data_IF_664843895965
#
_entry.id   IF_664843895965
#
_cell.length_a   1.000
_cell.length_b   1.000
_cell.length_c   1.000
_cell.angle_alpha   90.00
_cell.angle_beta   90.00
_cell.angle_gamma   90.00
#
_symmetry.space_group_name_H-M   'P 1'
#
loop_
_entity.id
_entity.type
_entity.pdbx_description
1 polymer ?
#
# COMPACT_ATOMS: atom_id res chain seq x y z
N UNK A 1 -8.93 66.39 27.82
CA UNK A 1 -8.53 64.99 28.34
C UNK A 1 -9.18 63.97 28.34
N UNK A 2 -8.72 62.95 27.77
CA UNK A 2 -10.03 61.79 27.80
C UNK A 2 -9.56 60.51 28.43
N UNK A 3 -10.19 59.84 29.25
CA UNK A 3 -9.90 58.25 30.01
C UNK A 3 -9.79 57.48 29.60
N UNK A 4 -8.84 56.89 29.39
CA UNK A 4 -9.11 55.29 29.01
C UNK A 4 -9.57 54.13 29.82
N UNK A 5 -10.61 53.68 29.67
CA UNK A 5 -11.16 52.73 30.23
C UNK A 5 -11.73 51.50 29.56
N UNK A 6 -11.19 50.14 30.32
CA UNK A 6 -11.34 48.82 29.56
C UNK A 6 -12.83 48.55 29.21
N UNK A 7 -13.96 48.86 30.24
CA UNK A 7 -15.28 48.80 29.82
C UNK A 7 -16.42 49.82 30.95
N UNK A 8 -17.21 50.33 30.53
CA UNK A 8 -17.78 51.52 31.40
C UNK A 8 -19.29 50.62 31.96
N UNK A 9 -19.74 49.55 30.91
CA UNK A 9 -21.07 48.65 31.78
C UNK A 9 -20.24 47.92 33.40
N UNK A 10 -19.23 47.56 33.29
CA UNK A 10 -17.90 47.30 33.94
C UNK A 10 -17.95 47.68 35.43
N UNK A 11 -17.51 49.02 35.03
CA UNK A 11 -17.17 50.19 35.77
C UNK A 11 -19.03 50.27 36.81
N UNK A 12 -19.55 50.94 36.08
CA UNK A 12 -21.37 51.19 36.21
C UNK A 12 -21.84 50.23 36.82
N UNK A 13 -21.59 48.28 37.01
CA UNK A 13 -21.68 47.73 37.65
C UNK A 13 -20.69 47.11 39.17
N UNK A 14 -19.50 47.30 39.35
CA UNK A 14 -18.95 47.42 40.70
C UNK A 14 -19.36 48.82 40.94
N UNK A 15 -19.89 49.91 40.69
CA UNK A 15 -20.64 51.19 41.31
C UNK A 15 -21.54 50.52 41.94
N UNK A 16 -22.67 50.20 41.65
CA UNK A 16 -23.70 49.32 41.78
C UNK A 16 -23.86 47.86 42.84
N UNK A 17 -22.37 47.54 43.03
CA UNK A 17 -22.04 46.33 43.93
C UNK A 17 -21.71 47.40 45.09
N UNK A 18 -21.03 47.97 44.85
CA UNK A 18 -19.92 48.94 46.30
C UNK A 18 -21.33 49.82 46.80
N UNK A 19 -22.52 50.59 46.09
CA UNK A 19 -23.71 51.29 46.64
C UNK A 19 -24.51 50.90 46.01
N UNK A 20 -25.63 50.00 46.63
CA UNK A 20 -26.72 49.32 45.42
C UNK A 20 -28.02 50.56 45.48
N UNK A 21 -28.27 50.83 44.10
CA UNK A 21 -29.70 52.26 44.66
C UNK A 21 -30.70 51.69 44.74
N UNK A 22 -30.63 52.63 46.22
CA UNK A 22 -32.21 52.07 47.01
C UNK A 22 -33.34 53.06 46.43
N UNK A 23 -32.74 54.23 45.35
CA UNK A 23 -34.37 54.96 44.92
C UNK A 23 -33.89 55.52 44.21
N UNK A 24 -35.19 55.66 43.36
CA UNK A 24 -34.94 56.31 41.18
C UNK A 24 -34.23 57.42 41.42
N UNK A 25 -34.25 58.24 42.32
CA UNK A 25 -32.92 59.19 42.13
C UNK A 25 -31.66 58.49 41.36
N UNK A 26 -31.46 58.15 42.61
CA UNK A 26 -30.06 57.02 42.68
C UNK A 26 -29.60 56.25 41.61
N UNK A 27 -30.95 55.71 40.74
CA UNK A 27 -31.20 54.93 39.49
C UNK A 27 -30.86 55.65 38.57
N UNK A 28 -31.32 56.96 38.39
CA UNK A 28 -31.19 58.32 37.37
C UNK A 28 -29.78 58.95 37.27
N UNK A 29 -29.10 59.16 38.65
CA UNK A 29 -27.56 59.66 38.71
C UNK A 29 -26.60 57.98 38.12
N UNK A 30 -26.92 56.98 38.08
CA UNK A 30 -26.02 56.25 37.85
C UNK A 30 -26.17 55.85 36.16
N UNK A 31 -27.12 56.12 35.93
CA UNK A 31 -27.37 56.03 34.40
C UNK A 31 -27.40 57.41 33.54
N UNK A 32 -27.14 58.46 34.50
CA UNK A 32 -26.38 59.94 33.86
C UNK A 32 -25.12 60.00 33.70
N UNK A 33 -24.16 58.89 35.28
CA UNK A 33 -22.58 59.03 34.80
C UNK A 33 -22.01 57.84 34.11
N UNK A 34 -23.15 56.70 33.95
CA UNK A 34 -22.60 55.65 32.51
C UNK A 34 -22.88 56.33 31.41
N UNK A 35 -23.83 57.34 31.24
CA UNK A 35 -23.77 58.59 29.20
C UNK A 35 -22.31 59.31 29.65
N UNK A 36 -22.41 60.05 31.19
CA UNK A 36 -20.57 60.82 30.89
C UNK A 36 -19.56 60.06 30.40
N UNK A 37 -19.49 58.91 31.27
CA UNK A 37 -18.38 58.19 31.17
C UNK A 37 -18.05 57.59 29.88
N UNK A 38 -18.89 57.35 29.06
CA UNK A 38 -19.64 56.73 27.56
C UNK A 38 -18.79 57.61 26.99
N UNK A 39 -19.23 58.92 26.96
CA UNK A 39 -19.13 60.40 26.16
C UNK A 39 -17.29 60.66 26.43
N UNK A 40 -17.09 60.52 27.34
CA UNK A 40 -15.89 60.98 28.00
C UNK A 40 -14.44 60.13 27.47
N UNK A 41 -14.75 58.68 27.40
CA UNK A 41 -13.64 57.64 27.33
C UNK A 41 -13.51 57.43 26.69
N UNK A 42 -12.23 56.28 25.93
CA UNK A 42 -12.32 55.75 24.87
C UNK A 42 -12.00 54.34 25.25
N UNK A 43 -12.43 53.91 24.92
CA UNK A 43 -12.42 52.27 24.74
C UNK A 43 -11.12 51.71 24.27
N UNK A 44 -10.42 51.04 25.32
CA UNK A 44 -8.80 50.49 24.91
C UNK A 44 -8.84 49.08 24.75
N UNK A 45 -9.02 48.93 23.78
CA UNK A 45 -8.58 47.40 23.03
C UNK A 45 -8.51 46.18 24.01
N UNK A 46 -8.61 45.45 24.80
CA UNK A 46 -7.82 44.32 25.58
C UNK A 46 -7.00 43.78 25.09
N UNK A 47 -5.97 43.42 25.60
CA UNK A 47 -5.10 42.14 24.72
C UNK A 47 -5.61 40.92 24.63
N UNK A 48 -6.35 40.59 25.56
CA UNK A 48 -7.29 39.53 26.07
C UNK A 48 -7.71 39.35 24.78
N UNK A 49 -8.66 40.39 23.99
CA UNK A 49 -9.91 40.37 23.44
C UNK A 49 -9.24 39.88 21.87
N UNK A 50 -7.67 40.31 22.17
CA UNK A 50 -7.25 40.29 20.59
C UNK A 50 -6.46 38.78 20.70
N UNK A 51 -6.38 38.39 21.62
CA UNK A 51 -5.80 36.58 22.28
C UNK A 51 -6.89 35.72 22.04
N UNK A 52 -8.32 36.59 22.50
CA UNK A 52 -9.32 35.52 22.36
C UNK A 52 -9.97 34.93 20.97
N UNK A 53 -10.19 36.30 19.86
CA UNK A 53 -10.13 36.52 18.75
C UNK A 53 -9.38 35.46 18.24
N UNK A 54 -8.11 35.31 17.86
CA UNK A 54 -6.81 34.75 17.47
C UNK A 54 -7.16 33.45 17.62
N UNK A 55 -7.15 32.67 19.20
CA UNK A 55 -7.46 31.49 19.37
C UNK A 55 -8.93 30.97 18.84
N UNK A 56 -10.09 31.95 18.88
CA UNK A 56 -11.64 31.37 17.86
C UNK A 56 -11.06 31.38 16.91
N UNK A 57 -10.44 31.61 16.09
CA UNK A 57 -9.99 31.62 14.75
C UNK A 57 -9.46 30.53 14.20
N UNK A 58 -8.36 30.21 15.08
CA UNK A 58 -7.42 29.37 15.12
C UNK A 58 -8.67 27.92 15.07
N UNK A 59 -9.01 27.85 16.24
CA UNK A 59 -10.53 26.83 16.31
C UNK A 59 -11.13 26.73 15.41
N UNK A 60 -11.69 27.62 15.10
CA UNK A 60 -12.70 27.63 13.78
C UNK A 60 -12.01 26.65 12.33
N UNK A 61 -10.23 27.05 12.21
CA UNK A 61 -9.78 26.69 11.31
C UNK A 61 -9.11 25.33 11.26
N UNK A 62 -8.73 24.96 12.53
CA UNK A 62 -8.53 23.56 12.54
C UNK A 62 -10.37 22.52 12.85
N UNK A 63 -11.30 23.06 13.14
CA UNK A 63 -12.66 22.42 12.96
C UNK A 63 -12.76 21.81 11.37
N UNK A 64 -12.79 23.35 10.87
CA UNK A 64 -12.72 23.48 9.25
C UNK A 64 -11.99 22.08 8.55
N UNK A 65 -11.00 22.07 9.10
CA UNK A 65 -9.94 21.08 8.63
C UNK A 65 -10.41 19.66 8.54
N UNK A 66 -10.54 19.47 10.13
CA UNK A 66 -11.35 17.93 10.95
C UNK A 66 -12.49 18.05 9.85
N UNK A 67 -13.22 18.54 9.37
CA UNK A 67 -14.35 18.11 8.99
C UNK A 67 -14.42 17.91 7.37
N UNK A 68 -13.24 18.38 6.87
CA UNK A 68 -13.03 17.82 6.00
C UNK A 68 -12.32 16.67 5.47
N UNK A 69 -11.38 16.41 6.09
CA UNK A 69 -10.40 15.48 6.62
C UNK A 69 -11.54 14.22 7.14
N UNK A 70 -12.53 14.35 7.89
CA UNK A 70 -13.77 13.11 7.65
C UNK A 70 -14.58 12.92 7.01
N UNK A 71 -15.06 14.03 5.91
CA UNK A 71 -15.31 13.60 4.81
C UNK A 71 -14.72 12.67 3.71
N UNK A 72 -13.50 12.94 3.19
CA UNK A 72 -12.67 12.51 2.13
C UNK A 72 -12.21 11.17 2.81
N UNK A 73 -11.65 11.21 4.01
CA UNK A 73 -11.17 9.61 4.43
C UNK A 73 -12.52 8.80 4.15
N UNK A 74 -13.46 9.34 4.54
CA UNK A 74 -15.00 8.20 4.14
C UNK A 74 -14.90 7.82 2.88
N UNK A 75 -15.04 8.64 2.20
CA UNK A 75 -14.92 8.99 0.58
C UNK A 75 -13.60 7.73 0.01
N UNK A 76 -12.28 7.81 0.39
CA UNK A 76 -11.09 7.40 0.12
C UNK A 76 -11.07 5.74 0.60
N UNK A 77 -11.97 5.68 1.75
CA UNK A 77 -12.39 3.91 2.10
C UNK A 77 -12.59 3.58 1.82
N UNK A 78 -14.38 4.62 1.21
CA UNK A 78 -15.29 3.48 0.81
C UNK A 78 -14.69 2.81 -0.65
N UNK A 79 -14.10 4.07 -1.34
CA UNK A 79 -13.42 3.37 -2.77
C UNK A 79 -12.25 2.46 -2.56
N UNK A 80 -11.32 2.48 -1.85
CA UNK A 80 -10.21 1.64 -1.79
C UNK A 80 -10.49 0.21 -1.57
N UNK A 81 -12.11 0.22 -0.34
CA UNK A 81 -12.23 -1.17 -0.08
C UNK A 81 -13.21 -1.69 -0.98
N UNK A 82 -14.03 -1.08 -2.02
CA UNK A 82 -14.76 -1.24 -3.11
C UNK A 82 -13.86 -2.05 -4.24
N UNK A 83 -12.49 -1.29 -4.24
CA UNK A 83 -11.57 -1.66 -5.07
C UNK A 83 -10.61 -3.87 -4.92
N UNK A 84 -10.92 -3.09 -3.82
CA UNK A 84 -10.37 -4.79 -3.05
C UNK A 84 -11.62 -5.76 -3.19
N UNK A 85 -12.84 -5.63 -2.97
CA UNK A 85 -14.02 -6.27 -2.81
C UNK A 85 -13.82 -7.00 -4.63
N UNK A 86 -13.78 -5.60 -5.57
CA UNK A 86 -14.04 -6.20 -7.06
C UNK A 86 -12.77 -6.88 -7.21
N UNK A 87 -11.76 -6.76 -6.74
CA UNK A 87 -10.52 -7.17 -7.37
C UNK A 87 -10.52 -9.03 -7.04
N UNK A 88 -10.96 -8.84 -5.59
CA UNK A 88 -11.34 -10.23 -5.14
C UNK A 88 -12.36 -11.03 -5.65
N UNK A 89 -13.93 -10.67 -6.50
CA UNK A 89 -14.80 -11.06 -7.40
C UNK A 89 -14.06 -11.27 -8.72
N UNK A 90 -13.27 -10.26 -8.96
CA UNK A 90 -12.69 -11.13 -10.47
C UNK A 90 -11.60 -11.69 -10.53
N UNK A 91 -10.93 -12.40 -9.45
CA UNK A 91 -10.44 -13.26 -9.20
C UNK A 91 -10.85 -14.31 -8.92
N UNK A 92 -11.79 -14.33 -8.63
CA UNK A 92 -12.67 -15.54 -8.26
C UNK A 92 -13.86 -15.75 -9.63
N UNK A 93 -13.79 -15.05 -10.15
CA UNK A 93 -14.54 -15.53 -11.45
C UNK A 93 -13.51 -15.91 -12.46
N UNK A 94 -12.26 -15.75 -12.82
CA UNK A 94 -11.28 -16.03 -13.55
C UNK A 94 -11.43 -17.33 -12.93
N UNK A 95 -11.21 -17.70 -11.95
CA UNK A 95 -10.70 -18.89 -11.36
C UNK A 95 -11.69 -20.33 -11.27
N UNK A 96 -13.04 -19.58 -11.27
CA UNK A 96 -14.44 -20.53 -11.93
C UNK A 96 -13.88 -20.50 -13.50
N UNK A 97 -14.00 -19.99 -14.44
CA UNK A 97 -13.64 -20.04 -15.56
C UNK A 97 -13.08 -20.94 -16.02
N UNK A 98 -11.67 -20.64 -15.40
CA UNK A 98 -10.42 -21.83 -14.95
C UNK A 98 -10.96 -22.96 -14.62
N UNK A 99 -11.51 -23.41 -13.97
CA UNK A 99 -12.11 -24.77 -13.74
C UNK A 99 -12.71 -25.52 -14.52
N UNK A 100 -14.16 -24.59 -14.77
CA UNK A 100 -15.54 -24.66 -15.69
C UNK A 100 -14.20 -25.40 -17.22
N UNK A 101 -13.04 -24.31 -17.81
CA UNK A 101 -12.79 -25.52 -18.96
C UNK A 101 -11.61 -26.66 -18.76
N UNK A 102 -11.39 -26.93 -17.23
CA UNK A 102 -10.55 -27.72 -16.84
C UNK A 102 -11.44 -29.42 -17.17
N UNK A 103 -12.79 -28.88 -16.86
CA UNK A 103 -13.45 -29.72 -16.68
C UNK A 103 -14.04 -30.86 -17.36
N UNK A 104 -13.21 -30.66 -18.17
CA UNK A 104 -13.73 -31.93 -19.80
C UNK A 104 -12.25 -32.14 -20.75
N UNK A 105 -11.41 -33.14 -20.68
CA UNK A 105 -11.77 -34.69 -20.83
C UNK A 105 -11.41 -35.67 -19.95
N UNK A 106 -11.92 -36.85 -19.37
CA UNK A 106 -11.76 -38.04 -18.61
C UNK A 106 -11.49 -39.17 -19.83
N UNK A 107 -12.00 -38.92 -20.77
CA UNK A 107 -12.11 -40.15 -21.59
C UNK A 107 -11.19 -40.48 -22.86
N UNK A 108 -10.22 -38.85 -23.13
CA UNK A 108 -9.52 -38.82 -24.35
C UNK A 108 -7.96 -39.07 -23.89
N UNK A 109 -7.85 -38.46 -22.19
CA UNK A 109 -5.95 -38.67 -21.77
C UNK A 109 -6.07 -40.54 -21.45
N UNK A 110 -6.73 -41.31 -21.07
CA UNK A 110 -6.81 -42.77 -20.65
C UNK A 110 -6.50 -43.31 -21.81
N UNK A 111 -6.85 -42.83 -23.17
CA UNK A 111 -6.58 -43.85 -24.70
C UNK A 111 -5.15 -43.07 -24.92
N UNK A 112 -5.07 -41.86 -25.01
CA UNK A 112 -4.09 -41.09 -25.05
C UNK A 112 -2.38 -42.00 -24.12
N UNK A 113 -2.65 -42.22 -23.05
CA UNK A 113 -1.34 -42.62 -22.32
C UNK A 113 -1.28 -43.88 -22.72
N UNK A 114 -2.50 -44.94 -22.78
CA UNK A 114 -2.39 -46.29 -23.32
C UNK A 114 -1.91 -45.93 -24.58
N UNK A 115 -1.74 -45.72 -25.88
CA UNK A 115 -1.74 -45.77 -27.35
C UNK A 115 0.14 -45.46 -27.25
N UNK A 116 0.33 -44.06 -26.14
CA UNK A 116 1.67 -43.80 -25.77
C UNK A 116 2.67 -44.73 -24.88
N UNK A 117 2.23 -45.60 -24.25
CA UNK A 117 2.85 -46.90 -23.70
C UNK A 117 3.16 -47.98 -24.33
N UNK A 118 1.87 -48.11 -25.50
CA UNK A 118 2.27 -48.97 -26.18
C UNK A 118 3.32 -49.11 -27.43
N UNK A 119 3.30 -47.27 -27.91
CA UNK A 119 4.26 -47.39 -28.62
C UNK A 119 5.91 -47.11 -28.35
N UNK A 120 5.83 -46.94 -26.80
CA UNK A 120 7.42 -46.80 -26.04
C UNK A 120 7.59 -48.83 -26.07
N UNK A 121 6.68 -49.33 -25.47
CA UNK A 121 6.87 -50.50 -25.25
C UNK A 121 7.34 -51.20 -26.91
N UNK A 122 6.57 -51.05 -27.64
CA UNK A 122 7.64 -51.31 -29.09
C UNK A 122 8.33 -50.96 -30.11
N UNK A 123 8.79 -49.66 -28.94
CA UNK A 123 9.97 -48.89 -29.81
C UNK A 123 11.25 -49.08 -28.90
N UNK A 124 11.46 -49.55 -27.54
CA UNK A 124 12.40 -49.89 -26.51
C UNK A 124 13.02 -51.27 -27.24
N UNK A 125 12.83 -52.37 -27.96
CA UNK A 125 13.59 -53.32 -28.40
C UNK A 125 14.05 -52.64 -29.72
N UNK A 126 13.60 -51.90 -30.45
CA UNK A 126 14.41 -51.00 -31.71
C UNK A 126 15.74 -50.84 -30.71
N UNK A 127 15.68 -49.37 -29.61
CA UNK A 127 16.27 -49.00 -29.60
C UNK A 127 17.44 -49.28 -28.27
N UNK A 128 17.30 -50.46 -27.85
CA UNK A 128 18.30 -51.71 -27.03
C UNK A 128 19.23 -52.09 -28.18
N UNK A 129 18.69 -52.27 -29.53
CA UNK A 129 19.23 -52.73 -30.66
C UNK A 129 20.23 -52.29 -30.97
N UNK A 130 19.77 -50.75 -31.74
CA UNK A 130 20.43 -50.23 -31.71
C UNK A 130 21.63 -49.64 -30.52
N UNK A 131 21.41 -49.85 -29.63
CA UNK A 131 22.78 -49.23 -28.53
C UNK A 131 23.87 -50.33 -28.61
N UNK A 132 22.55 -51.58 -28.66
CA UNK A 132 24.05 -52.78 -28.32
C UNK A 132 24.72 -52.54 -29.92
N UNK A 133 24.35 -52.23 -31.01
CA UNK A 133 25.21 -52.23 -32.26
C UNK A 133 26.58 -51.44 -32.01
N UNK A 134 25.47 -49.66 -31.25
CA UNK A 134 26.86 -48.82 -31.18
C UNK A 134 27.62 -49.39 -30.23
N UNK A 135 27.69 -50.05 -29.33
CA UNK A 135 28.71 -50.69 -28.27
C UNK A 135 29.18 -51.28 -28.91
N UNK A 136 29.12 -52.63 -29.84
CA UNK A 136 29.67 -53.26 -30.81
C UNK A 136 30.72 -52.83 -31.51
N UNK A 137 30.13 -51.36 -32.34
CA UNK A 137 31.26 -50.49 -33.13
C UNK A 137 32.45 -49.66 -32.50
N UNK A 138 31.85 -49.16 -31.02
CA UNK A 138 32.64 -48.63 -30.33
C UNK A 138 33.99 -49.84 -29.38
N UNK A 139 33.52 -50.97 -29.40
CA UNK A 139 34.82 -52.00 -28.99
C UNK A 139 35.74 -52.61 -30.04
N UNK A 140 35.03 -52.53 -31.08
CA UNK A 140 35.53 -53.33 -32.21
C UNK A 140 36.43 -51.81 -32.71
N UNK A 141 35.92 -50.59 -32.48
CA UNK A 141 37.15 -49.29 -33.07
C UNK A 141 38.00 -49.05 -32.05
N UNK A 142 38.12 -49.71 -30.85
CA UNK A 142 39.02 -49.64 -29.37
C UNK A 142 39.87 -50.95 -29.97
N UNK A 143 39.56 -52.03 -29.95
CA UNK A 143 40.17 -53.34 -30.40
C UNK A 143 40.82 -52.63 -31.56
N UNK A 144 40.58 -52.18 -32.32
CA UNK A 144 41.48 -51.87 -33.69
C UNK A 144 42.45 -50.34 -33.32
N UNK A 145 42.06 -49.72 -32.54
CA UNK A 145 42.90 -48.69 -32.54
C UNK A 145 43.97 -49.23 -31.38
N UNK A 146 44.14 -49.89 -30.70
CA UNK A 146 45.11 -51.04 -29.53
C UNK A 146 45.86 -51.70 -30.70
N UNK A 147 45.11 -52.46 -31.58
CA UNK A 147 46.05 -53.01 -32.43
C UNK A 147 46.71 -52.52 -32.97
N UNK A 148 46.76 -51.03 -33.55
CA UNK A 148 47.58 -49.94 -34.37
C UNK A 148 48.46 -49.54 -33.30
N UNK A 149 48.36 -49.47 -32.08
CA UNK A 149 49.50 -48.61 -31.27
C UNK A 149 50.40 -49.98 -30.70
N UNK A 150 49.49 -51.44 -30.57
CA UNK A 150 50.38 -52.11 -30.77
C UNK A 150 51.85 -52.56 -31.95
N UNK A 151 50.95 -52.47 -33.05
CA UNK A 151 51.91 -52.00 -34.21
C UNK A 151 52.97 -51.24 -34.28
N UNK A 152 52.18 -50.12 -33.76
CA UNK A 152 53.59 -48.80 -33.96
C UNK A 152 54.46 -48.71 -32.67
N UNK A 153 54.34 -49.62 -31.12
CA UNK A 153 55.35 -50.00 -30.64
C UNK A 153 56.25 -51.17 -30.74
N UNK A 154 55.46 -51.74 -31.59
CA UNK A 154 56.63 -52.87 -32.07
C UNK A 154 57.42 -52.46 -33.85
N UNK A 155 57.07 -52.04 -34.04
CA UNK A 155 57.61 -50.83 -35.29
C UNK A 155 58.81 -50.10 -34.60
N UNK A 156 58.69 -49.47 -33.55
CA UNK A 156 59.53 -48.48 -33.10
C UNK A 156 60.32 -49.62 -32.14
N UNK A 157 59.95 -50.32 -31.00
CA UNK A 157 61.10 -51.46 -31.26
C UNK A 157 62.02 -52.26 -32.02
N UNK A 158 61.71 -52.31 -33.49
CA UNK A 158 62.17 -52.74 -34.51
C UNK A 158 63.41 -51.63 -34.90
N UNK A 159 62.75 -50.01 -34.84
CA UNK A 159 63.72 -49.16 -35.36
C UNK A 159 65.13 -49.06 -34.69
N UNK A 160 64.54 -49.05 -33.18
CA UNK A 160 65.80 -49.18 -32.42
C UNK A 160 66.18 -50.05 -32.08
N UNK A 161 65.95 -51.64 -32.29
CA UNK A 161 67.33 -52.52 -32.20
C UNK A 161 67.81 -52.41 -33.54
N UNK A 162 67.89 -51.95 -34.61
CA UNK A 162 68.68 -52.00 -35.78
C UNK A 162 69.68 -50.59 -35.93
N UNK A 163 69.92 -49.91 -35.21
CA UNK A 163 70.42 -49.14 -34.92
C UNK A 163 71.81 -49.16 -33.50
#
# INVERSE_FOLDING_TARGET
MKIQTFDVPHIINQIKRASPPKDKETHKFLNNLAILLEKNTTKKNSPLESSLVSTTDKLNETFLDLCFRRKELVKRFSQDYFDIVNNAFTALKRNKDALETLSIPQVDSINWDLKTMSDSNSSMPLIFSKLQKARSIIEDAIEKNDGMIKDANGCIDAFFSTI
#
